data_IF_543783094325
#
_entry.id   IF_543783094325
#
_cell.length_a   1.000
_cell.length_b   1.000
_cell.length_c   1.000
_cell.angle_alpha   90.00
_cell.angle_beta   90.00
_cell.angle_gamma   90.00
#
_symmetry.space_group_name_H-M   'P 1'
#
loop_
_entity.id
_entity.type
_entity.pdbx_description
1 polymer ?
#
# COMPACT_ATOMS: atom_id res chain seq x y z
N UNK A 1 -15.22 16.12 21.67
CA UNK A 1 -14.66 13.90 21.40
C UNK A 1 -14.83 13.88 19.52
N UNK A 2 -13.37 13.44 19.37
CA UNK A 2 -13.35 12.45 18.19
C UNK A 2 -14.42 11.38 18.48
N UNK A 3 -14.90 11.39 17.55
CA UNK A 3 -15.67 9.87 17.04
C UNK A 3 -15.25 9.01 15.56
N UNK A 4 -15.30 7.61 15.65
CA UNK A 4 -15.09 7.38 14.27
C UNK A 4 -15.84 6.17 13.89
N UNK A 5 -16.19 5.79 12.17
CA UNK A 5 -16.91 4.71 11.97
C UNK A 5 -16.62 3.72 11.94
N UNK A 6 -15.20 3.48 11.45
CA UNK A 6 -14.48 2.24 11.52
C UNK A 6 -13.11 2.77 11.69
N UNK A 7 -11.90 1.67 12.56
CA UNK A 7 -10.71 1.54 12.66
C UNK A 7 -10.13 0.54 12.03
N UNK A 8 -9.08 0.87 11.45
CA UNK A 8 -7.97 0.10 10.18
C UNK A 8 -6.66 -0.41 11.10
N UNK A 9 -6.42 -1.11 11.84
CA UNK A 9 -5.17 -1.56 11.95
C UNK A 9 -4.17 -1.93 11.03
N UNK A 10 -3.27 -1.41 11.04
CA UNK A 10 -2.12 -1.75 9.77
C UNK A 10 -2.27 -0.91 8.92
N UNK A 11 -1.38 -0.15 8.51
CA UNK A 11 -0.66 0.95 7.69
C UNK A 11 -0.19 0.58 6.45
N UNK A 12 0.09 -0.69 6.52
CA UNK A 12 0.48 -0.72 5.11
C UNK A 12 -0.12 -0.79 3.87
N UNK A 13 0.14 -1.79 2.89
CA UNK A 13 -0.27 -1.48 1.67
C UNK A 13 -1.89 -1.83 1.52
N UNK A 14 -2.11 -2.44 2.42
CA UNK A 14 -3.69 -3.40 2.39
C UNK A 14 -4.55 -2.19 2.92
N UNK A 15 -4.30 -1.95 4.34
CA UNK A 15 -5.04 -1.31 5.42
C UNK A 15 -4.73 -0.20 4.69
N UNK A 16 -3.89 0.39 4.55
CA UNK A 16 -3.75 2.03 3.26
C UNK A 16 -4.88 2.08 2.78
N UNK A 17 -4.84 1.10 1.66
CA UNK A 17 -5.73 1.05 0.44
C UNK A 17 -6.76 1.34 1.34
N UNK A 18 -7.41 0.67 2.20
CA UNK A 18 -9.07 -0.16 3.01
C UNK A 18 -9.70 1.22 3.73
N UNK A 19 -8.26 1.83 4.31
CA UNK A 19 -9.16 3.29 5.28
C UNK A 19 -9.10 4.56 4.03
N UNK A 20 -7.79 4.42 2.72
CA UNK A 20 -8.45 5.47 1.97
C UNK A 20 -9.92 5.46 1.36
N UNK A 21 -9.96 4.08 0.66
CA UNK A 21 -11.57 3.73 0.07
C UNK A 21 -12.68 3.94 1.06
N UNK A 22 -12.30 3.86 2.23
CA UNK A 22 -13.51 4.31 3.27
C UNK A 22 -13.91 5.34 3.71
N UNK A 23 -12.50 6.30 3.75
CA UNK A 23 -12.59 7.66 3.93
C UNK A 23 -13.11 8.13 2.43
N UNK A 24 -13.45 7.88 1.50
CA UNK A 24 -13.56 8.66 0.10
C UNK A 24 -14.87 8.10 0.06
N UNK A 25 -15.78 6.84 0.50
CA UNK A 25 -16.86 7.01 0.82
C UNK A 25 -17.74 7.11 1.47
N UNK A 26 -17.17 7.61 2.40
CA UNK A 26 -18.00 9.58 3.63
C UNK A 26 -17.88 8.87 5.11
N UNK A 27 -17.14 7.55 5.49
CA UNK A 27 -16.78 6.83 6.43
C UNK A 27 -15.34 7.93 7.27
N UNK A 28 -15.81 7.91 8.86
CA UNK A 28 -14.48 8.52 9.48
C UNK A 28 -13.97 7.51 9.66
N UNK A 29 -12.60 7.15 9.62
CA UNK A 29 -12.00 6.30 9.17
C UNK A 29 -10.60 6.24 10.63
N UNK A 30 -10.26 5.96 11.80
CA UNK A 30 -9.07 5.84 12.13
C UNK A 30 -8.17 4.35 11.75
N UNK A 31 -6.79 4.98 11.15
CA UNK A 31 -5.68 4.83 10.54
C UNK A 31 -5.17 3.84 11.75
N UNK A 32 -4.45 3.08 12.30
CA UNK A 32 -3.61 2.93 13.62
C UNK A 32 -2.54 1.90 13.15
N UNK A 33 -1.76 2.72 13.42
CA UNK A 33 -0.32 1.69 13.31
C UNK A 33 0.74 1.75 14.24
N UNK A 34 1.13 0.64 14.45
CA UNK A 34 2.14 0.41 15.84
C UNK A 34 3.74 0.82 15.96
N UNK A 35 4.24 1.30 14.10
CA UNK A 35 5.50 1.64 13.84
C UNK A 35 5.27 3.00 13.21
N UNK A 36 6.18 4.15 13.21
CA UNK A 36 6.01 4.84 12.71
C UNK A 36 6.86 4.26 10.70
N UNK A 37 6.11 4.72 9.78
CA UNK A 37 6.67 4.15 8.73
C UNK A 37 7.96 5.04 8.47
N UNK A 38 8.65 4.37 8.26
CA UNK A 38 10.29 5.17 7.22
C UNK A 38 10.03 5.84 6.45
N UNK A 39 11.02 7.32 6.39
CA UNK A 39 11.03 7.80 5.17
C UNK A 39 11.72 6.81 3.92
N UNK A 40 11.18 6.78 2.30
CA UNK A 40 11.47 6.27 1.34
C UNK A 40 13.17 7.17 1.37
N UNK A 41 13.76 6.04 0.94
CA UNK A 41 15.70 6.47 0.47
C UNK A 41 15.37 5.96 -1.31
N UNK A 42 16.14 6.55 -1.62
CA UNK A 42 16.20 5.51 -3.30
C UNK A 42 17.82 4.85 -3.20
N UNK A 43 19.18 5.72 -2.37
CA UNK A 43 19.58 4.90 -2.09
C UNK A 43 19.99 4.07 -0.68
N UNK A 44 18.61 3.61 0.04
CA UNK A 44 18.43 2.58 0.95
C UNK A 44 17.46 2.17 0.94
N UNK A 45 16.80 1.48 -0.19
CA UNK A 45 15.91 0.28 -0.54
C UNK A 45 15.42 -0.63 0.48
N UNK A 46 14.00 -1.08 1.18
CA UNK A 46 13.68 -1.23 1.81
C UNK A 46 13.82 -2.95 1.31
N UNK A 47 14.27 -4.07 1.36
CA UNK A 47 14.66 -5.72 1.41
C UNK A 47 13.80 -6.41 0.97
N UNK A 48 12.28 -5.88 1.41
CA UNK A 48 10.82 -5.91 1.44
C UNK A 48 10.30 -5.18 -0.13
N UNK A 49 9.83 -6.64 -1.26
CA UNK A 49 9.84 -6.12 -2.01
C UNK A 49 7.89 -6.78 -2.39
N UNK A 50 7.43 -6.14 -3.37
CA UNK A 50 6.08 -6.18 -3.42
C UNK A 50 5.75 -6.56 -4.75
N UNK A 51 4.94 -8.09 -5.03
CA UNK A 51 4.60 -7.90 -6.60
C UNK A 51 3.13 -7.27 -6.89
N UNK A 52 2.65 -6.40 -7.54
CA UNK A 52 1.38 -6.32 -7.77
C UNK A 52 0.42 -6.67 -9.11
N UNK A 53 -0.43 -7.61 -9.00
CA UNK A 53 -1.22 -7.77 -10.60
C UNK A 53 -2.04 -6.28 -10.94
N UNK A 54 -2.52 -6.15 -11.90
CA UNK A 54 -2.71 -5.33 -12.86
C UNK A 54 -4.08 -4.76 -12.35
N UNK A 55 -4.69 -5.66 -11.88
CA UNK A 55 -5.93 -5.56 -10.90
C UNK A 55 -5.72 -4.70 -9.74
N UNK A 56 -5.08 -5.22 -9.11
CA UNK A 56 -4.43 -4.14 -7.80
C UNK A 56 -3.40 -2.48 -7.96
N UNK A 57 -2.98 -2.90 -9.70
CA UNK A 57 -2.87 -1.60 -10.13
C UNK A 57 -3.70 -0.38 -10.48
N UNK A 58 -5.07 -0.89 -10.93
CA UNK A 58 -6.24 -0.21 -10.91
C UNK A 58 -6.86 0.01 -9.79
N UNK A 59 -6.03 -0.73 -8.74
CA UNK A 59 -6.81 0.07 -7.49
C UNK A 59 -6.02 1.03 -7.07
N UNK A 60 -4.98 1.02 -7.10
CA UNK A 60 -4.19 1.94 -6.76
C UNK A 60 -4.22 3.41 -7.14
N UNK A 61 -4.39 3.40 -8.56
CA UNK A 61 -4.94 4.33 -9.96
C UNK A 61 -6.30 4.94 -8.92
N UNK A 62 -6.87 4.20 -8.92
CA UNK A 62 -8.45 5.28 -8.30
C UNK A 62 -8.35 5.39 -6.66
N UNK A 63 -7.27 5.04 -5.98
CA UNK A 63 -6.67 5.54 -4.48
C UNK A 63 -6.25 7.15 -5.08
N UNK A 64 -5.55 7.07 -6.29
CA UNK A 64 -5.23 8.43 -6.18
C UNK A 64 -3.30 8.12 -6.13
N UNK A 65 -2.74 7.45 -5.74
CA UNK A 65 -1.59 6.63 -5.12
C UNK A 65 -0.39 5.83 -5.89
N UNK A 66 -1.00 5.76 -7.31
CA UNK A 66 -0.27 4.97 -8.34
C UNK A 66 0.74 6.29 -8.73
N UNK A 67 1.06 6.94 -9.15
CA UNK A 67 2.02 8.00 -9.97
C UNK A 67 2.76 8.13 -8.98
N UNK A 68 2.81 8.11 -7.59
CA UNK A 68 3.67 8.37 -6.28
C UNK A 68 4.26 7.24 -6.42
N UNK A 69 3.60 6.10 -6.26
CA UNK A 69 4.69 4.79 -6.28
C UNK A 69 5.14 4.88 -7.50
N UNK A 70 4.47 4.84 -8.88
CA UNK A 70 5.40 4.86 -10.07
C UNK A 70 6.90 5.63 -10.30
N UNK A 71 6.58 6.49 -9.56
CA UNK A 71 8.03 7.26 -9.93
C UNK A 71 8.95 7.12 -9.02
N UNK A 72 8.47 6.15 -7.58
CA UNK A 72 9.74 5.97 -6.80
C UNK A 72 10.36 4.57 -7.54
N UNK A 73 10.34 3.37 -6.53
CA UNK A 73 11.13 2.42 -7.39
C UNK A 73 10.38 1.07 -7.58
N UNK A 74 10.36 1.28 -9.10
CA UNK A 74 9.20 0.32 -9.60
C UNK A 74 9.95 -1.01 -11.00
N UNK A 75 9.70 -1.93 -10.95
CA UNK A 75 10.55 -2.69 -11.79
C UNK A 75 9.15 -3.24 -12.36
N UNK A 76 8.32 -3.67 -13.99
CA UNK A 76 7.62 -4.43 -14.52
C UNK A 76 7.97 -5.43 -14.47
N UNK A 77 7.56 -6.58 -14.69
CA UNK A 77 7.67 -8.31 -14.88
C UNK A 77 6.52 -8.71 -15.67
N UNK A 78 7.63 -9.70 -16.43
CA UNK A 78 6.21 -10.49 -17.54
C UNK A 78 6.84 -11.88 -16.89
N UNK A 79 7.19 -12.31 -16.52
CA UNK A 79 7.62 -13.94 -15.61
C UNK A 79 7.66 -13.83 -14.28
N UNK A 80 7.19 -14.87 -13.15
CA UNK A 80 7.13 -15.23 -12.21
C UNK A 80 7.73 -16.73 -12.10
N UNK A 81 8.90 -17.23 -11.55
CA UNK A 81 9.46 -18.59 -11.99
C UNK A 81 9.37 -19.00 -9.96
N UNK A 82 8.61 -19.57 -9.70
CA UNK A 82 8.73 -20.49 -8.42
C UNK A 82 9.21 -21.30 -7.86
N UNK A 83 10.66 -22.04 -7.01
CA UNK A 83 10.88 -22.96 -7.14
C UNK A 83 11.04 -23.71 -5.40
N UNK A 84 11.36 -24.79 -5.36
CA UNK A 84 11.34 -25.26 -3.97
C UNK A 84 13.20 -25.15 -4.19
N UNK A 85 13.32 -25.01 -2.61
CA UNK A 85 14.90 -25.26 -2.60
C UNK A 85 15.13 -26.69 -1.85
N UNK A 86 14.29 -27.45 -1.75
CA UNK A 86 14.48 -29.12 -1.21
C UNK A 86 15.80 -29.86 -2.28
#
# INVERSE_FOLDING_TARGET
MKSFDIAVVGAGIVGGCAALSLARAGYRVALIEAHEPKPWSESSPDLRVVALAPDNKKLLEACGVWRTIADRRMQPYSDMRVWDAA
#
